data_IF_292226611168
#
_entry.id   IF_292226611168
#
_cell.length_a   1.000
_cell.length_b   1.000
_cell.length_c   1.000
_cell.angle_alpha   90.00
_cell.angle_beta   90.00
_cell.angle_gamma   90.00
#
_symmetry.space_group_name_H-M   'P 1'
#
loop_
_entity.id
_entity.type
_entity.pdbx_description
1 polymer ?
#
# COMPACT_ATOMS: atom_id res chain seq x y z
N UNK A 1 6.22 -1.29 -30.58
CA UNK A 1 7.54 -1.75 -30.88
C UNK A 1 8.29 -1.33 -29.61
N UNK A 2 8.50 -2.08 -28.68
CA UNK A 2 8.92 -2.18 -27.11
C UNK A 2 10.28 -1.72 -27.38
N UNK A 3 11.22 -0.50 -27.27
CA UNK A 3 12.37 -0.46 -26.78
C UNK A 3 13.22 -1.16 -25.65
N UNK A 4 13.89 -2.24 -25.94
CA UNK A 4 14.63 -3.02 -24.91
C UNK A 4 16.17 -2.60 -24.76
N UNK A 5 16.00 -1.63 -23.96
CA UNK A 5 17.31 -1.23 -23.33
C UNK A 5 17.17 -1.00 -21.93
N UNK A 6 17.10 -2.47 -20.85
CA UNK A 6 17.03 -2.30 -19.89
C UNK A 6 18.53 -2.24 -19.35
N UNK A 7 19.18 -1.36 -19.04
CA UNK A 7 19.92 -0.93 -18.28
C UNK A 7 19.69 -0.99 -16.64
N UNK A 8 19.94 -2.38 -15.46
CA UNK A 8 19.86 -2.68 -14.59
C UNK A 8 19.78 -1.57 -13.86
N UNK A 9 18.92 -0.63 -13.38
CA UNK A 9 18.79 0.44 -12.16
C UNK A 9 18.50 -0.39 -11.11
N UNK A 10 18.93 -0.50 -9.99
CA UNK A 10 18.84 -1.31 -8.90
C UNK A 10 18.10 -0.49 -8.08
N UNK A 11 16.80 -1.13 -8.10
CA UNK A 11 16.11 -0.47 -6.80
C UNK A 11 16.07 -0.60 -5.81
N UNK A 12 16.41 0.66 -4.98
CA UNK A 12 17.23 0.48 -3.79
C UNK A 12 16.33 -0.47 -2.61
N UNK A 13 17.01 -0.68 -1.69
CA UNK A 13 16.43 -1.92 -0.60
C UNK A 13 15.83 -0.46 0.63
N UNK A 14 14.60 -0.79 0.98
CA UNK A 14 13.81 0.12 1.75
C UNK A 14 14.85 0.38 3.05
N UNK A 15 15.06 1.34 3.51
CA UNK A 15 16.14 1.70 4.78
C UNK A 15 15.39 0.87 5.92
N UNK A 16 16.67 0.49 6.63
CA UNK A 16 16.15 -0.60 7.58
C UNK A 16 15.57 0.36 8.98
N UNK A 17 14.65 -0.39 9.70
CA UNK A 17 13.51 0.29 10.03
C UNK A 17 14.48 1.13 11.85
N UNK A 18 14.30 2.11 12.27
CA UNK A 18 15.47 3.05 13.59
C UNK A 18 14.74 2.51 14.83
N UNK A 19 13.38 1.77 14.77
CA UNK A 19 12.96 1.00 15.86
C UNK A 19 12.24 0.12 15.76
N UNK A 20 12.04 -0.94 16.70
CA UNK A 20 10.85 -1.92 17.25
C UNK A 20 9.60 -1.78 16.87
N UNK A 21 8.67 -2.58 16.39
CA UNK A 21 7.68 -2.91 16.20
C UNK A 21 7.35 -3.23 18.12
N UNK A 22 6.88 -2.90 19.28
CA UNK A 22 6.72 -3.85 20.35
C UNK A 22 5.52 -2.63 20.87
N UNK A 23 4.53 -2.19 20.23
CA UNK A 23 3.45 -1.54 20.57
C UNK A 23 2.39 -2.05 20.92
N UNK A 24 2.31 -3.64 20.77
CA UNK A 24 1.51 -4.82 21.10
C UNK A 24 2.29 -5.44 22.29
N UNK A 25 3.12 -4.97 22.61
CA UNK A 25 4.30 -5.97 23.46
C UNK A 25 3.46 -6.38 25.24
N UNK A 26 3.26 -4.97 25.24
CA UNK A 26 2.34 -4.41 26.67
C UNK A 26 0.72 -4.65 26.82
N UNK A 27 0.66 -4.78 28.02
CA UNK A 27 -1.07 -4.73 28.08
C UNK A 27 -1.42 -3.45 28.03
N UNK A 28 -2.27 -3.13 26.95
CA UNK A 28 -2.97 -2.10 26.83
C UNK A 28 -4.34 -2.06 27.03
N UNK A 29 -5.59 -1.36 27.49
CA UNK A 29 -7.02 -1.29 27.12
C UNK A 29 -7.29 -1.79 25.92
N UNK A 30 -7.99 -2.68 25.53
CA UNK A 30 -8.65 -2.90 24.36
C UNK A 30 -8.97 -1.57 23.42
N UNK A 31 -8.38 -1.40 22.29
CA UNK A 31 -8.55 0.01 21.20
C UNK A 31 -8.49 -0.40 19.78
N UNK A 32 -9.53 0.22 19.30
CA UNK A 32 -9.32 -0.33 17.78
C UNK A 32 -7.49 0.75 17.09
N UNK A 33 -7.44 -0.04 16.04
CA UNK A 33 -6.19 -0.07 15.58
C UNK A 33 -6.02 1.98 14.96
N UNK A 34 -5.19 2.63 15.67
CA UNK A 34 -5.15 3.87 15.62
C UNK A 34 -3.76 4.19 14.67
N UNK A 35 -3.66 4.99 13.62
CA UNK A 35 -2.20 5.36 12.54
C UNK A 35 -1.87 6.53 13.78
N UNK A 36 -1.85 6.34 15.39
CA UNK A 36 -1.62 7.30 15.98
C UNK A 36 0.62 7.74 15.74
N UNK A 37 0.52 8.28 16.90
CA UNK A 37 2.30 8.99 16.51
C UNK A 37 3.01 7.84 16.92
N UNK A 38 2.35 6.68 18.00
CA UNK A 38 3.36 5.85 18.72
C UNK A 38 3.29 4.35 17.43
N UNK A 39 2.69 4.44 16.39
CA UNK A 39 2.35 3.25 15.70
C UNK A 39 3.24 3.89 14.67
N UNK A 40 3.75 5.56 13.91
CA UNK A 40 4.26 5.92 13.18
C UNK A 40 5.62 5.86 13.30
N UNK A 41 5.69 5.80 14.74
CA UNK A 41 7.46 5.77 14.96
C UNK A 41 7.71 4.43 14.61
N UNK A 42 7.00 3.28 14.95
CA UNK A 42 7.52 1.98 14.35
C UNK A 42 6.79 1.26 13.08
N UNK A 43 5.85 2.16 12.13
CA UNK A 43 5.24 1.91 11.13
C UNK A 43 6.68 0.68 10.15
N UNK A 44 7.59 1.04 10.05
CA UNK A 44 8.62 0.72 9.10
C UNK A 44 8.72 -0.85 9.20
N UNK A 45 9.16 -0.93 10.59
CA UNK A 45 9.42 -2.31 10.98
C UNK A 45 8.43 -3.25 11.30
N UNK A 46 7.19 -2.75 11.32
CA UNK A 46 5.90 -3.36 11.44
C UNK A 46 5.18 -3.90 9.89
N UNK A 47 5.52 -3.04 9.15
CA UNK A 47 5.22 -3.46 7.84
C UNK A 47 6.05 -4.87 7.66
N UNK A 48 7.50 -4.77 7.61
CA UNK A 48 8.40 -5.65 7.29
C UNK A 48 8.57 -6.62 7.97
N UNK A 49 7.68 -7.06 9.56
CA UNK A 49 7.93 -7.83 10.25
C UNK A 49 6.20 -8.65 9.96
N UNK A 50 5.45 -7.50 9.36
CA UNK A 50 3.42 -8.00 9.22
C UNK A 50 3.70 -8.58 7.71
N UNK A 51 4.10 -7.92 6.75
CA UNK A 51 3.85 -8.10 5.71
C UNK A 51 4.73 -9.05 4.94
N UNK A 52 4.59 -10.21 3.98
CA UNK A 52 4.97 -11.25 3.60
C UNK A 52 5.74 -10.68 2.40
N UNK A 53 7.09 -10.57 2.38
CA UNK A 53 7.70 -10.36 0.72
C UNK A 53 7.84 -8.82 0.61
N UNK A 54 7.65 -7.98 1.53
CA UNK A 54 7.29 -6.58 1.58
C UNK A 54 8.04 -5.88 0.57
N UNK A 55 9.69 -6.09 0.75
CA UNK A 55 10.78 -5.62 -0.22
C UNK A 55 10.35 -5.91 -1.49
N UNK A 56 9.89 -7.22 -1.29
CA UNK A 56 9.93 -7.68 -3.26
C UNK A 56 8.42 -6.95 -3.73
N UNK A 57 7.16 -6.45 -2.94
CA UNK A 57 6.24 -6.27 -3.47
C UNK A 57 6.98 -4.71 -3.74
N UNK A 58 7.33 -4.46 -2.69
CA UNK A 58 7.66 -2.99 -3.39
C UNK A 58 8.90 -2.82 -4.48
N UNK A 59 9.57 -3.69 -4.78
CA UNK A 59 10.18 -4.06 -6.00
C UNK A 59 9.64 -3.95 -7.41
N UNK A 60 8.57 -4.73 -6.98
CA UNK A 60 7.67 -5.32 -8.62
C UNK A 60 6.74 -4.29 -8.41
N UNK A 61 6.15 -3.45 -7.52
CA UNK A 61 5.48 -2.07 -7.80
C UNK A 61 6.28 -1.02 -8.62
N UNK A 62 7.79 -1.29 -8.08
CA UNK A 62 8.49 0.03 -9.19
C UNK A 62 8.93 -0.33 -10.36
N UNK A 63 8.55 -1.37 -10.77
CA UNK A 63 8.88 -1.42 -12.06
C UNK A 63 7.91 -1.72 -12.95
N UNK A 64 6.71 -1.73 -12.83
CA UNK A 64 5.02 -1.49 -13.25
C UNK A 64 5.45 0.27 -13.09
N UNK A 65 5.57 0.87 -11.99
CA UNK A 65 5.65 1.99 -11.98
C UNK A 65 6.07 3.16 -13.18
N UNK A 66 7.37 2.15 -13.53
CA UNK A 66 8.96 2.73 -14.07
C UNK A 66 8.15 2.51 -15.45
N UNK A 67 7.02 1.90 -15.79
CA UNK A 67 6.61 1.39 -17.27
C UNK A 67 5.67 1.94 -17.59
N UNK A 68 4.84 2.58 -16.66
CA UNK A 68 3.29 3.01 -16.79
C UNK A 68 3.46 4.64 -16.47
N UNK A 69 4.38 4.95 -15.98
CA UNK A 69 4.93 6.68 -14.81
C UNK A 69 4.94 7.41 -16.43
N UNK A 70 4.44 8.62 -16.91
CA UNK A 70 4.40 9.33 -17.69
C UNK A 70 5.06 11.02 -17.26
N UNK A 71 6.35 11.79 -18.19
CA UNK A 71 6.44 12.53 -17.14
C UNK A 71 5.29 13.86 -17.99
N UNK A 72 5.21 14.83 -16.98
CA UNK A 72 3.96 15.49 -16.78
C UNK A 72 2.59 14.86 -16.46
N UNK A 73 3.00 14.19 -15.54
CA UNK A 73 1.58 13.77 -14.82
C UNK A 73 2.16 13.34 -13.37
N UNK A 74 1.18 12.78 -13.06
CA UNK A 74 1.03 12.64 -11.42
C UNK A 74 0.82 11.18 -11.48
N UNK A 75 1.45 10.60 -10.17
CA UNK A 75 1.10 9.06 -9.61
C UNK A 75 1.33 9.66 -8.46
N UNK A 76 0.02 9.02 -7.33
CA UNK A 76 -0.71 9.00 -6.33
C UNK A 76 -0.73 7.53 -6.08
N UNK A 77 -0.07 8.13 -4.39
CA UNK A 77 -0.13 7.01 -3.04
C UNK A 77 -0.98 7.41 -1.87
N UNK A 78 -2.16 6.55 -2.31
CA UNK A 78 -3.50 6.80 -1.65
C UNK A 78 -2.82 5.66 -0.17
N UNK A 79 -2.87 6.52 0.76
CA UNK A 79 -2.23 5.64 2.09
C UNK A 79 -1.15 5.64 2.08
N UNK A 80 -0.30 6.81 1.67
CA UNK A 80 1.40 6.70 1.78
C UNK A 80 1.94 7.10 3.13
N UNK A 81 1.39 6.62 4.12
CA UNK A 81 1.39 6.58 5.46
C UNK A 81 3.08 7.83 5.76
N UNK A 82 4.18 6.44 5.83
CA UNK A 82 5.44 7.39 6.19
C UNK A 82 6.30 7.30 5.16
N UNK A 83 5.68 7.58 4.09
CA UNK A 83 6.35 7.39 2.54
C UNK A 83 7.47 6.76 1.93
N UNK A 84 7.40 5.23 2.46
CA UNK A 84 8.60 4.49 2.09
C UNK A 84 8.39 3.93 0.63
N UNK A 85 7.34 3.90 -0.21
CA UNK A 85 6.72 3.70 -1.56
C UNK A 85 7.54 4.85 -2.20
N UNK A 86 6.87 6.51 -1.47
CA UNK A 86 7.60 7.10 -2.56
C UNK A 86 8.90 7.45 -2.89
N UNK A 87 9.78 7.01 -1.76
CA UNK A 87 11.37 7.11 -1.67
C UNK A 87 11.84 5.77 -2.47
N UNK A 88 11.29 4.80 -2.57
CA UNK A 88 11.68 3.73 -2.99
C UNK A 88 11.30 4.06 -5.09
N UNK A 89 10.60 4.58 -5.22
CA UNK A 89 9.94 5.06 -7.00
C UNK A 89 11.11 6.06 -7.14
N UNK A 90 11.76 7.20 -6.57
CA UNK A 90 12.23 8.60 -6.50
C UNK A 90 13.09 7.89 -7.60
N UNK A 91 14.26 6.87 -7.55
CA UNK A 91 15.22 6.97 -8.62
C UNK A 91 14.71 6.03 -9.57
N UNK A 92 13.76 5.42 -9.86
CA UNK A 92 13.15 4.46 -10.90
C UNK A 92 12.46 5.60 -11.66
N UNK A 93 11.49 6.28 -10.96
CA UNK A 93 10.39 7.01 -12.05
C UNK A 93 11.01 8.09 -13.27
N UNK A 94 10.47 8.55 -14.45
CA UNK A 94 11.05 9.38 -15.09
C UNK A 94 10.78 11.06 -14.55
N UNK A 95 12.01 11.72 -14.70
CA UNK A 95 11.83 13.00 -14.52
C UNK A 95 10.50 13.84 -14.72
N UNK A 96 10.40 14.88 -14.53
CA UNK A 96 9.18 15.67 -14.02
C UNK A 96 7.30 14.96 -14.24
N UNK A 97 7.74 13.64 -13.11
CA UNK A 97 6.70 12.76 -12.75
C UNK A 97 6.68 13.73 -11.42
N UNK A 98 5.02 14.44 -10.75
CA UNK A 98 4.87 14.67 -9.62
C UNK A 98 4.21 13.45 -8.56
N UNK A 99 4.55 13.64 -7.34
CA UNK A 99 4.34 12.76 -6.46
C UNK A 99 3.11 13.40 -5.68
N UNK A 100 1.78 12.39 -5.55
CA UNK A 100 1.15 12.87 -4.48
C UNK A 100 0.39 11.73 -3.61
N UNK A 101 1.51 12.50 -2.41
CA UNK A 101 0.93 10.71 -1.02
C UNK A 101 -0.29 11.72 -0.43
N UNK A 102 -1.18 10.79 -0.17
CA UNK A 102 -2.68 11.05 0.47
C UNK A 102 -2.41 10.27 1.69
N UNK A 103 -2.61 10.55 2.96
CA UNK A 103 -2.57 9.71 4.04
C UNK A 103 -3.81 10.52 4.98
N UNK A 104 -4.83 10.12 6.10
CA UNK A 104 -5.89 10.47 6.79
C UNK A 104 -5.30 11.08 8.12
N UNK A 105 -3.94 9.93 8.30
CA UNK A 105 -3.14 10.64 9.65
C UNK A 105 -2.16 11.53 9.77
N UNK A 106 -2.39 12.62 10.29
CA UNK A 106 -1.18 13.90 10.24
C UNK A 106 0.29 13.30 10.59
N UNK A 107 0.30 12.22 11.75
CA UNK A 107 1.34 11.88 12.32
C UNK A 107 2.23 10.97 11.97
N UNK A 108 0.92 9.92 10.54
CA UNK A 108 2.16 9.36 8.90
C UNK A 108 2.60 10.35 8.72
N UNK A 109 1.69 11.59 8.20
CA UNK A 109 2.64 12.43 7.23
C UNK A 109 4.01 13.50 7.68
N UNK A 110 3.78 13.84 9.25
CA UNK A 110 4.44 14.47 9.97
C UNK A 110 5.98 13.52 9.52
N UNK A 111 5.90 12.06 9.36
CA UNK A 111 7.36 11.13 9.73
C UNK A 111 7.47 10.63 8.07
N UNK A 112 6.52 11.01 7.38
CA UNK A 112 6.45 11.27 5.88
C UNK A 112 7.80 12.49 5.40
N UNK A 113 6.65 13.57 6.14
CA UNK A 113 7.87 14.85 5.84
C UNK A 113 9.39 14.63 6.13
N UNK A 114 9.66 14.19 7.16
CA UNK A 114 10.65 13.87 8.38
C UNK A 114 11.74 13.24 7.39
N UNK A 115 11.17 11.99 7.07
CA UNK A 115 11.84 10.83 5.98
C UNK A 115 12.25 11.31 4.24
N UNK A 116 11.12 12.20 3.76
CA UNK A 116 11.63 12.55 2.78
C UNK A 116 12.87 13.65 2.93
N UNK A 117 12.95 14.48 4.03
CA UNK A 117 13.97 15.48 4.09
C UNK A 117 15.05 14.89 4.34
N UNK A 118 15.09 13.59 5.36
CA UNK A 118 16.54 12.88 5.55
C UNK A 118 16.78 12.26 4.06
N UNK A 119 16.27 12.10 3.21
CA UNK A 119 16.48 11.26 2.12
C UNK A 119 17.12 12.05 0.95
N UNK A 120 16.87 13.85 1.10
CA UNK A 120 16.85 14.18 0.23
C UNK A 120 16.59 14.61 -1.10
N UNK A 121 14.46 14.15 -0.53
CA UNK A 121 13.64 13.78 -2.14
C UNK A 121 13.73 15.61 -2.01
N UNK A 122 13.92 15.46 -3.59
CA UNK A 122 13.81 16.72 -4.35
C UNK A 122 12.76 16.94 -5.71
N UNK A 123 12.42 15.70 -5.61
CA UNK A 123 10.91 15.56 -6.79
C UNK A 123 9.74 16.55 -6.37
N UNK A 124 9.36 17.42 -7.09
CA UNK A 124 8.13 17.79 -6.98
C UNK A 124 7.03 16.95 -5.99
N UNK A 125 6.08 17.11 -5.24
CA UNK A 125 5.24 16.44 -4.74
C UNK A 125 4.42 17.15 -3.45
N UNK A 126 3.47 16.75 -3.32
CA UNK A 126 2.45 17.28 -2.43
C UNK A 126 2.13 16.29 -1.39
N UNK A 127 2.15 16.49 0.08
CA UNK A 127 1.36 15.56 1.00
C UNK A 127 0.05 16.19 1.42
N UNK A 128 -0.79 15.68 1.08
CA UNK A 128 -2.29 15.88 1.64
C UNK A 128 -3.12 14.79 2.65
N UNK A 129 -3.59 15.75 3.63
CA UNK A 129 -4.33 15.02 5.04
C UNK A 129 -5.92 14.93 4.44
N UNK A 130 -5.94 13.68 4.23
CA UNK A 130 -7.65 13.70 3.81
C UNK A 130 -7.83 11.89 3.94
N UNK A 131 -9.60 11.65 4.47
CA UNK A 131 -9.90 10.69 4.62
C UNK A 131 -10.66 10.22 3.43
N UNK A 132 -9.80 9.16 2.79
CA UNK A 132 -10.16 8.64 1.75
C UNK A 132 -12.38 7.76 1.53
N UNK A 133 -12.62 7.75 2.94
CA UNK A 133 -14.10 7.51 2.89
C UNK A 133 -14.67 8.79 2.54
N UNK A 134 -14.57 9.95 2.53
CA UNK A 134 -15.11 11.39 2.21
C UNK A 134 -15.00 11.50 0.83
N UNK A 135 -13.64 10.73 -0.27
CA UNK A 135 -13.58 10.80 -1.53
C UNK A 135 -12.20 12.05 -2.00
N UNK A 136 -12.26 11.45 -3.05
CA UNK A 136 -10.78 12.54 -3.21
C UNK A 136 -10.93 12.86 -4.24
N UNK A 137 -10.16 14.09 -5.19
CA UNK A 137 -9.99 14.28 -6.27
C UNK A 137 -8.51 13.71 -7.05
N UNK A 138 -8.79 12.99 -7.78
CA UNK A 138 -7.60 12.94 -8.36
C UNK A 138 -7.52 13.02 -10.24
N UNK A 139 -6.48 13.51 -10.38
CA UNK A 139 -6.34 14.35 -11.64
C UNK A 139 -4.80 14.03 -12.80
N UNK A 140 -4.71 14.05 -13.52
CA UNK A 140 -3.43 13.60 -14.72
C UNK A 140 -2.99 13.07 -14.07
N UNK A 141 -3.74 11.90 -13.45
CA UNK A 141 -2.55 10.05 -12.88
C UNK A 141 -1.93 9.45 -14.11
N UNK A 142 -1.46 8.94 -14.41
CA UNK A 142 -0.61 7.85 -14.90
C UNK A 142 -0.45 6.95 -14.48
N UNK A 143 0.05 6.75 -12.65
CA UNK A 143 -0.47 5.99 -12.07
C UNK A 143 -0.96 6.44 -10.90
N UNK A 144 -1.55 5.34 -10.31
CA UNK A 144 -2.25 5.60 -8.74
C UNK A 144 -1.88 4.28 -8.13
N UNK A 145 -1.18 4.58 -6.72
CA UNK A 145 -0.97 3.18 -5.68
C UNK A 145 -1.60 3.16 -4.56
N UNK A 146 -2.66 2.06 -4.25
CA UNK A 146 -2.86 1.78 -2.85
C UNK A 146 -2.18 0.22 -2.44
N UNK A 147 -1.79 0.99 -1.36
CA UNK A 147 -0.77 -0.72 -1.11
C UNK A 147 -1.00 -0.55 0.50
N UNK A 148 -2.00 -1.75 0.53
CA UNK A 148 -2.40 -1.83 1.71
C UNK A 148 -3.49 -1.01 2.33
N UNK A 149 -4.08 -0.56 1.56
CA UNK A 149 -4.58 0.67 2.07
C UNK A 149 -6.14 0.55 2.00
N UNK A 150 -6.81 0.24 0.54
CA UNK A 150 -7.92 -0.50 0.41
C UNK A 150 -8.96 -0.87 1.80
N UNK A 151 -8.42 -1.71 1.97
CA UNK A 151 -8.44 -2.84 3.34
C UNK A 151 -9.36 -2.23 4.36
N UNK A 152 -8.82 -0.58 4.43
CA UNK A 152 -9.03 0.21 5.60
C UNK A 152 -10.34 1.14 5.14
N UNK A 153 -10.29 1.48 3.85
CA UNK A 153 -11.58 2.07 3.29
C UNK A 153 -13.17 1.50 3.52
N UNK A 154 -14.30 1.79 4.11
CA UNK A 154 -14.97 0.93 4.10
C UNK A 154 -15.84 0.61 3.05
N UNK A 155 -16.18 -0.72 3.07
CA UNK A 155 -16.99 -1.35 2.35
C UNK A 155 -17.79 -0.64 1.02
N UNK A 156 -18.91 0.11 1.81
CA UNK A 156 -19.77 1.24 1.34
C UNK A 156 -19.38 1.97 0.26
N UNK A 157 -17.99 2.65 0.69
CA UNK A 157 -17.18 3.70 -0.42
C UNK A 157 -16.43 3.56 -1.43
N UNK A 158 -15.86 1.74 -1.62
CA UNK A 158 -14.34 1.29 -2.36
C UNK A 158 -14.97 1.61 -3.42
N UNK A 159 -16.21 0.87 -4.24
CA UNK A 159 -16.76 1.54 -5.33
C UNK A 159 -16.45 2.92 -6.10
N UNK A 160 -17.15 3.78 -4.97
CA UNK A 160 -17.00 5.31 -5.10
C UNK A 160 -15.54 5.61 -5.58
N UNK A 161 -14.59 5.03 -4.46
CA UNK A 161 -13.49 6.29 -4.53
C UNK A 161 -12.62 4.95 -6.11
N UNK A 162 -12.64 3.77 -6.22
CA UNK A 162 -12.47 3.16 -7.83
C UNK A 162 -12.45 3.81 -8.51
N UNK A 163 -14.36 4.04 -8.68
CA UNK A 163 -14.37 5.05 -9.70
C UNK A 163 -13.82 6.46 -10.08
N UNK A 164 -13.74 6.98 -8.82
CA UNK A 164 -13.03 8.44 -8.74
C UNK A 164 -11.43 8.28 -9.43
N UNK A 165 -11.08 6.94 -8.80
CA UNK A 165 -9.39 6.73 -9.51
C UNK A 165 -9.61 6.73 -10.97
N UNK A 166 -10.57 5.89 -11.31
CA UNK A 166 -10.74 5.47 -12.88
C UNK A 166 -10.68 6.69 -13.74
N UNK A 167 -11.74 7.42 -13.32
CA UNK A 167 -11.53 8.86 -14.15
C UNK A 167 -10.65 10.07 -13.77
N UNK A 168 -9.99 9.55 -12.73
CA UNK A 168 -8.69 10.60 -12.86
C UNK A 168 -7.68 10.16 -13.61
N UNK A 169 -7.48 8.91 -13.53
CA UNK A 169 -6.21 8.41 -14.14
C UNK A 169 -6.42 8.97 -15.66
N UNK A 170 -4.95 8.95 -16.69
CA UNK A 170 -5.14 9.09 -17.76
C UNK A 170 -4.91 8.01 -18.91
N UNK A 171 -5.63 8.07 -20.28
CA UNK A 171 -5.17 6.84 -21.21
C UNK A 171 -4.33 5.99 -21.16
N UNK A 172 -4.47 5.03 -20.96
CA UNK A 172 -3.59 3.74 -20.47
C UNK A 172 -3.00 3.81 -18.70
N UNK A 173 -3.43 4.67 -18.15
CA UNK A 173 -3.24 4.68 -16.66
C UNK A 173 -3.30 3.55 -16.17
N UNK A 174 -2.76 3.52 -15.12
CA UNK A 174 -3.01 2.30 -14.07
C UNK A 174 -3.60 2.07 -12.54
N UNK A 175 -3.80 1.22 -12.14
CA UNK A 175 -4.32 1.16 -11.01
C UNK A 175 -3.38 0.28 -10.32
N UNK A 176 -2.45 -0.19 -9.29
CA UNK A 176 -1.67 -0.84 -8.11
C UNK A 176 -2.58 -0.81 -7.26
N UNK A 177 -2.93 -2.22 -7.15
CA UNK A 177 -3.63 -2.46 -5.39
C UNK A 177 -2.80 -3.22 -4.95
N UNK A 178 -2.09 -3.88 -3.94
CA UNK A 178 -1.90 -4.25 -2.82
C UNK A 178 -2.63 -4.77 -1.46
N UNK A 179 -3.51 -5.99 -1.09
CA UNK A 179 -4.05 -6.11 -0.15
C UNK A 179 -4.15 -7.54 0.29
N UNK A 180 -4.63 -7.04 1.82
CA UNK A 180 -4.39 -8.56 2.47
C UNK A 180 -5.87 -8.85 2.15
N UNK A 181 -6.03 -10.23 1.59
CA UNK A 181 -7.83 -10.86 1.10
C UNK A 181 -7.64 -12.42 1.93
N UNK A 182 -9.38 -12.65 2.29
CA UNK A 182 -9.82 -13.92 2.74
C UNK A 182 -9.78 -14.70 1.41
N UNK A 183 -9.30 -16.18 1.87
CA UNK A 183 -9.50 -17.15 1.20
C UNK A 183 -10.90 -17.30 0.63
N UNK A 184 -10.71 -18.06 -0.47
CA UNK A 184 -12.31 -18.53 -1.34
C UNK A 184 -12.96 -19.34 -0.21
N UNK A 185 -12.67 -20.12 0.05
CA UNK A 185 -13.04 -20.93 0.72
C UNK A 185 -12.73 -20.80 2.48
N UNK A 186 -13.86 -21.49 3.42
CA UNK A 186 -13.34 -21.53 5.01
C UNK A 186 -11.98 -21.96 5.40
N UNK A 187 -12.19 -23.00 4.48
CA UNK A 187 -10.68 -24.16 4.78
C UNK A 187 -9.26 -23.51 4.68
N UNK A 188 -9.72 -22.85 3.13
CA UNK A 188 -8.87 -21.97 2.94
C UNK A 188 -8.22 -21.12 3.37
N UNK A 189 -9.17 -20.26 3.89
CA UNK A 189 -8.88 -18.89 5.02
C UNK A 189 -8.41 -19.07 6.39
N UNK A 190 -8.88 -20.55 6.73
CA UNK A 190 -8.13 -21.00 8.36
C UNK A 190 -6.68 -21.10 7.89
N UNK A 191 -6.08 -21.87 6.81
CA UNK A 191 -5.09 -22.57 6.72
C UNK A 191 -4.42 -21.09 6.93
N UNK A 192 -4.49 -20.25 5.57
CA UNK A 192 -3.43 -19.51 5.45
C UNK A 192 -3.28 -18.24 6.35
N UNK A 193 -4.39 -18.08 7.33
CA UNK A 193 -4.26 -17.14 8.64
C UNK A 193 -3.41 -17.84 9.26
N UNK A 194 -3.14 -19.26 9.46
CA UNK A 194 -2.01 -19.96 10.17
C UNK A 194 -0.91 -20.11 10.15
N UNK A 195 -0.80 -20.14 8.62
CA UNK A 195 0.07 -19.67 7.73
C UNK A 195 1.14 -18.47 7.95
N UNK A 196 0.21 -17.39 8.29
CA UNK A 196 0.42 -16.47 8.09
C UNK A 196 0.96 -15.69 9.76
N UNK A 197 0.29 -16.35 10.63
CA UNK A 197 0.62 -16.02 12.59
C UNK A 197 1.88 -17.05 12.47
N UNK A 198 2.35 -18.68 11.40
CA UNK A 198 3.60 -18.60 11.79
C UNK A 198 4.47 -17.89 10.78
N UNK A 199 4.13 -17.17 10.00
CA UNK A 199 5.32 -16.10 9.32
C UNK A 199 5.93 -15.08 10.33
N UNK A 200 4.64 -14.39 11.14
CA UNK A 200 5.03 -13.46 12.14
C UNK A 200 5.48 -13.51 13.30
N UNK A 201 5.54 -14.75 13.83
CA UNK A 201 5.92 -15.90 14.81
C UNK A 201 7.90 -15.65 14.41
N UNK A 202 8.01 -16.40 12.94
CA UNK A 202 9.56 -16.19 12.42
C UNK A 202 9.92 -14.81 12.25
N UNK A 203 9.56 -13.96 12.19
CA UNK A 203 9.72 -12.50 12.21
C UNK A 203 9.65 -11.73 13.54
N UNK A 204 9.66 -12.61 14.78
CA UNK A 204 9.74 -12.31 16.25
C UNK A 204 8.61 -11.50 17.09
N UNK A 205 7.32 -11.74 16.06
CA UNK A 205 6.23 -11.66 17.38
C UNK A 205 6.01 -12.63 18.22
N UNK A 206 5.45 -12.97 19.43
CA UNK A 206 4.94 -13.60 21.02
C UNK A 206 3.37 -14.00 20.01
N UNK A 207 2.95 -14.66 20.79
CA UNK A 207 1.38 -14.80 20.68
C UNK A 207 0.51 -13.92 21.29
N UNK A 208 0.89 -13.31 22.30
CA UNK A 208 0.44 -11.94 22.64
C UNK A 208 0.21 -10.87 22.39
N UNK A 209 1.39 -10.50 21.27
CA UNK A 209 1.17 -9.78 20.19
C UNK A 209 0.59 -9.65 18.82
N UNK A 210 0.37 -11.15 18.42
CA UNK A 210 0.03 -11.32 17.52
C UNK A 210 -1.66 -11.59 17.58
N UNK A 211 -1.99 -11.64 19.48
CA UNK A 211 -3.77 -11.90 19.36
C UNK A 211 -3.87 -10.28 19.58
N UNK A 212 -3.15 -9.26 20.34
CA UNK A 212 -3.74 -8.02 20.24
C UNK A 212 -3.67 -7.62 19.16
N UNK A 213 -2.94 -7.70 18.18
CA UNK A 213 -2.91 -6.54 16.84
C UNK A 213 -4.12 -7.12 16.36
N UNK A 214 -4.84 -8.78 16.58
CA UNK A 214 -5.81 -9.17 15.62
C UNK A 214 -7.13 -8.28 15.59
N UNK A 215 -7.09 -8.82 17.36
CA UNK A 215 -8.19 -7.78 18.51
C UNK A 215 -8.35 -6.46 17.71
N UNK A 216 -6.95 -5.99 18.17
CA UNK A 216 -6.92 -4.19 17.36
C UNK A 216 -7.45 -3.79 16.27
N UNK A 217 -7.13 -4.89 14.49
CA UNK A 217 -7.66 -4.67 13.74
C UNK A 217 -9.08 -5.30 13.02
N UNK A 218 -9.77 -5.74 14.45
CA UNK A 218 -10.77 -6.62 14.14
C UNK A 218 -12.33 -5.11 13.21
N UNK A 219 -12.63 -5.12 13.48
CA UNK A 219 -13.69 -3.83 12.85
C UNK A 219 -12.87 -2.46 11.95
N UNK A 220 -11.48 -2.59 12.06
CA UNK A 220 -10.78 -1.75 11.18
C UNK A 220 -10.42 -1.97 9.85
N UNK A 221 -10.11 -3.15 9.67
CA UNK A 221 -9.13 -3.73 8.53
C UNK A 221 -10.24 -4.73 8.26
N UNK A 222 -11.21 -4.82 6.73
CA UNK A 222 -11.76 -5.40 6.12
C UNK A 222 -11.51 -5.92 4.50
N UNK A 223 -10.87 -7.44 4.85
CA UNK A 223 -10.33 -7.69 3.89
C UNK A 223 -11.25 -8.31 2.49
N UNK A 224 -11.40 -7.67 1.37
CA UNK A 224 -11.88 -9.17 0.45
C UNK A 224 -11.54 -9.81 -0.04
N UNK A 225 -12.42 -10.99 -0.62
CA UNK A 225 -11.69 -11.57 -1.51
C UNK A 225 -10.80 -11.41 -3.02
N UNK A 226 -9.56 -11.64 -3.55
CA UNK A 226 -9.31 -11.74 -4.46
C UNK A 226 -10.36 -11.03 -5.46
N UNK A 227 -11.57 -11.95 -6.06
CA UNK A 227 -11.60 -12.31 -6.97
C UNK A 227 -13.08 -10.63 -6.66
N UNK A 228 -13.52 -10.66 -5.46
CA UNK A 228 -14.36 -9.17 -5.08
C UNK A 228 -13.97 -8.13 -5.78
N UNK A 229 -12.42 -8.28 -5.15
CA UNK A 229 -11.79 -6.61 -5.92
C UNK A 229 -11.48 -7.09 -7.12
N UNK A 230 -11.26 -7.96 -8.03
CA UNK A 230 -11.26 -7.93 -9.30
C UNK A 230 -12.33 -7.52 -9.90
N UNK A 231 -13.80 -7.88 -9.28
CA UNK A 231 -14.84 -7.63 -10.03
C UNK A 231 -15.44 -6.24 -9.61
N UNK A 232 -14.80 -5.69 -8.71
CA UNK A 232 -15.08 -4.31 -8.37
C UNK A 232 -14.42 -3.58 -9.39
N UNK A 233 -13.50 -4.02 -9.62
CA UNK A 233 -12.31 -3.29 -10.18
C UNK A 233 -13.21 -3.08 -11.81
N UNK A 234 -13.63 -4.50 -12.31
CA UNK A 234 -13.83 -4.55 -13.69
C UNK A 234 -15.62 -3.86 -13.53
N UNK A 235 -16.10 -4.05 -12.80
CA UNK A 235 -17.52 -2.50 -12.69
C UNK A 235 -17.21 -1.42 -12.51
N UNK A 236 -16.29 -0.80 -12.10
CA UNK A 236 -15.86 0.02 -11.48
C UNK A 236 -15.59 1.02 -13.16
N UNK A 237 -14.76 -0.16 -13.88
CA UNK A 237 -14.54 -0.04 -15.78
C UNK A 237 -13.36 0.04 -16.22
N UNK A 238 -12.56 -0.31 -15.40
CA UNK A 238 -11.15 -0.73 -15.52
C UNK A 238 -11.22 -2.19 -16.92
N UNK A 239 -10.45 -1.89 -17.92
CA UNK A 239 -10.50 -2.90 -18.99
C UNK A 239 -9.84 -3.76 -18.82
N UNK A 240 -8.80 -4.19 -17.98
CA UNK A 240 -7.73 -5.07 -17.80
C UNK A 240 -7.30 -5.24 -16.87
N UNK A 241 -7.55 -6.43 -15.76
CA UNK A 241 -6.88 -6.74 -14.03
C UNK A 241 -6.20 -7.82 -14.27
N UNK A 242 -4.87 -7.92 -13.74
CA UNK A 242 -4.02 -9.21 -13.55
C UNK A 242 -3.66 -9.35 -11.96
N UNK A 243 -3.13 -10.49 -11.87
CA UNK A 243 -2.29 -10.79 -10.35
C UNK A 243 -1.22 -10.90 -10.66
N UNK A 244 -0.19 -9.54 -10.02
CA UNK A 244 1.73 -9.90 -10.25
C UNK A 244 1.64 -10.11 -8.80
N UNK A 245 1.26 -10.23 -8.04
CA UNK A 245 1.64 -10.97 -6.63
C UNK A 245 0.73 -11.89 -6.09
N UNK A 246 0.77 -13.28 -5.41
CA UNK A 246 0.14 -13.86 -4.94
C UNK A 246 0.92 -14.32 -3.30
N UNK A 247 0.74 -14.53 -2.24
CA UNK A 247 1.04 -14.99 -0.85
C UNK A 247 -0.09 -15.31 0.22
N UNK A 248 -0.88 -16.58 -0.02
CA UNK A 248 -1.54 -16.69 0.55
C UNK A 248 -2.74 -15.76 1.01
N UNK A 249 -2.84 -15.07 2.02
CA UNK A 249 -3.84 -13.83 2.25
C UNK A 249 -3.50 -12.72 2.14
N UNK A 250 -2.17 -12.76 1.09
CA UNK A 250 -1.90 -11.57 0.19
C UNK A 250 -2.22 -11.23 -0.92
N UNK A 251 -2.23 -10.41 -1.74
CA UNK A 251 -2.09 -10.07 -3.17
C UNK A 251 -1.92 -8.93 -3.78
N UNK A 252 -1.52 -8.54 -4.70
CA UNK A 252 -0.96 -7.34 -5.68
C UNK A 252 -2.16 -7.91 -7.09
N UNK A 253 -2.77 -6.28 -7.35
CA UNK A 253 -2.97 -6.79 -8.55
C UNK A 253 -2.90 -5.63 -9.37
N UNK A 254 -3.19 -5.66 -10.63
CA UNK A 254 -2.94 -4.28 -11.10
C UNK A 254 -3.84 -4.23 -12.42
N UNK A 255 -4.53 -3.00 -12.36
CA UNK A 255 -5.78 -2.45 -13.33
C UNK A 255 -5.05 -1.78 -14.05
N UNK A 256 -5.89 -1.61 -15.66
CA UNK A 256 -5.81 -0.68 -16.75
C UNK A 256 -7.13 0.39 -16.81
N UNK A 257 -6.68 1.55 -17.08
CA UNK A 257 -7.87 2.16 -17.87
C UNK A 257 -8.14 1.60 -19.29
#
# INVERSE_FOLDING_TARGET
>A
MMKSTRTGTEIPAIATPKAKDEVFRESQPPADFAFGEKVASVFDDMLERSVPFYQEIQRMIGEMVTDFAVGGTNVYDLGCSTGNTLLMLDPTVPKGVRFVGIDYSEEMLKRCREKLAEHRFDREHALICADLNQGIHIENASVVLMVLTLQFVRPLYRETLVKNILQGLNENGCLILVEKVLGEDSIFNRLFIQYYYSLKRRHGYNEMEIARKREALENVLVPYKLLENRDMLLRAGFRYTDVFFKWYNFCGLVALK
#
